data_IF_111524956543
#
_entry.id   IF_111524956543
#
_cell.length_a   1.000
_cell.length_b   1.000
_cell.length_c   1.000
_cell.angle_alpha   90.00
_cell.angle_beta   90.00
_cell.angle_gamma   90.00
#
_symmetry.space_group_name_H-M   'P 1'
#
loop_
_entity.id
_entity.type
_entity.pdbx_description
1 polymer ?
#
# COMPACT_ATOMS: atom_id res chain seq x y z
N UNK A 1 4.58 -6.55 11.34
CA UNK A 1 5.53 -5.74 10.93
C UNK A 1 4.00 -4.60 10.84
N UNK A 2 2.76 -4.46 11.12
CA UNK A 2 1.02 -3.90 10.94
C UNK A 2 1.36 -2.32 10.58
N UNK A 3 2.49 -1.76 11.07
CA UNK A 3 2.49 -0.25 10.31
C UNK A 3 3.32 0.25 9.40
N UNK A 4 3.83 -0.91 8.85
CA UNK A 4 4.46 -0.68 7.33
C UNK A 4 3.35 -0.55 6.00
N UNK A 5 3.63 0.22 5.42
CA UNK A 5 2.63 0.28 4.77
C UNK A 5 3.52 0.20 2.52
N UNK A 6 2.23 -0.33 2.02
CA UNK A 6 2.62 -0.60 0.64
C UNK A 6 2.90 0.26 -0.15
N UNK A 7 3.62 1.27 0.28
CA UNK A 7 3.64 2.80 -0.55
C UNK A 7 4.65 2.58 -1.72
N UNK A 8 5.65 1.84 -1.37
CA UNK A 8 6.76 1.05 -2.27
C UNK A 8 6.25 0.71 -3.43
N UNK A 9 5.25 -0.14 -3.51
CA UNK A 9 4.38 -1.22 -4.46
C UNK A 9 3.72 0.13 -5.34
N UNK A 10 3.48 0.83 -4.65
CA UNK A 10 2.16 2.09 -5.24
C UNK A 10 3.44 2.47 -6.27
N UNK A 11 4.63 3.56 -5.47
CA UNK A 11 5.52 4.30 -6.37
C UNK A 11 6.31 3.33 -7.28
N UNK A 12 6.46 2.29 -7.51
CA UNK A 12 7.15 1.37 -8.68
C UNK A 12 5.41 0.95 -9.65
N UNK A 13 4.87 0.39 -9.30
CA UNK A 13 3.52 0.91 -9.85
C UNK A 13 3.15 2.07 -10.83
N UNK A 14 3.26 3.23 -10.16
CA UNK A 14 3.21 4.41 -10.39
C UNK A 14 4.76 4.52 -11.99
N UNK A 15 5.79 4.16 -11.26
CA UNK A 15 7.11 4.37 -12.28
C UNK A 15 7.61 3.11 -13.60
N UNK A 16 5.87 2.24 -13.39
CA UNK A 16 5.64 1.42 -14.36
C UNK A 16 6.81 0.37 -14.23
N UNK A 17 7.59 -0.16 -13.00
CA UNK A 17 8.58 -0.64 -12.55
C UNK A 17 8.07 -2.11 -12.03
N UNK A 18 7.94 -3.01 -12.75
CA UNK A 18 7.84 -4.36 -11.77
C UNK A 18 8.68 -4.57 -10.51
N UNK A 19 7.77 -5.41 -10.10
CA UNK A 19 8.20 -5.19 -8.64
C UNK A 19 7.84 -7.22 -7.97
N UNK A 20 9.16 -7.42 -6.97
CA UNK A 20 9.47 -9.13 -6.17
C UNK A 20 9.40 -8.46 -4.92
N UNK A 21 8.54 -9.28 -3.96
CA UNK A 21 8.25 -8.77 -2.63
C UNK A 21 8.06 -9.65 -1.94
N UNK A 22 8.47 -10.03 -1.01
CA UNK A 22 8.30 -10.53 0.51
C UNK A 22 6.30 -10.80 0.94
N UNK A 23 5.70 -11.63 1.22
CA UNK A 23 4.52 -11.43 1.86
C UNK A 23 4.07 -10.55 2.67
N UNK A 24 5.24 -9.66 3.74
CA UNK A 24 5.17 -9.63 4.84
C UNK A 24 4.13 -8.37 5.02
N UNK A 25 4.42 -7.77 3.98
CA UNK A 25 4.05 -6.33 3.70
C UNK A 25 2.63 -6.28 2.37
N UNK A 26 2.94 -7.17 1.08
CA UNK A 26 2.84 -6.54 0.08
C UNK A 26 1.11 -7.98 -0.13
N UNK A 27 1.43 -9.49 1.08
CA UNK A 27 0.22 -10.28 0.08
C UNK A 27 -0.76 -9.65 -0.07
N UNK A 28 -1.38 -9.01 0.62
CA UNK A 28 -2.40 -8.31 0.15
C UNK A 28 -3.20 -7.00 -0.72
N UNK A 29 -1.94 -6.73 -1.65
CA UNK A 29 -1.88 -5.87 -2.64
C UNK A 29 -1.53 -6.45 -3.80
N UNK A 30 -0.25 -7.14 -3.73
CA UNK A 30 0.41 -7.65 -5.07
C UNK A 30 -0.45 -9.18 -5.30
N UNK A 31 -1.09 -9.16 -6.60
CA UNK A 31 -1.35 -10.38 -7.06
C UNK A 31 -0.41 -10.98 -7.95
N UNK A 32 -0.18 -12.24 -7.44
CA UNK A 32 1.08 -13.45 -7.79
C UNK A 32 0.98 -13.57 -9.28
N UNK A 33 2.16 -12.78 -9.96
CA UNK A 33 2.03 -13.03 -11.19
C UNK A 33 1.52 -12.27 -12.40
N UNK A 34 0.10 -11.26 -11.60
CA UNK A 34 -0.49 -10.77 -12.35
C UNK A 34 -0.03 -9.05 -11.90
N UNK A 35 -0.24 -8.55 -10.96
CA UNK A 35 0.77 -7.22 -11.19
C UNK A 35 1.73 -6.93 -9.91
N UNK A 36 2.44 -8.19 -10.13
CA UNK A 36 4.14 -8.51 -9.52
C UNK A 36 4.12 -10.00 -8.86
N UNK A 37 5.12 -10.01 -7.89
CA UNK A 37 5.48 -11.29 -7.99
C UNK A 37 5.68 -11.12 -6.14
N UNK A 38 5.23 -12.21 -5.48
CA UNK A 38 5.57 -12.68 -4.05
C UNK A 38 6.13 -13.77 -3.84
N UNK A 39 7.68 -13.60 -3.40
CA UNK A 39 8.51 -14.64 -2.89
C UNK A 39 8.28 -15.15 -1.62
N UNK A 40 7.91 -16.35 -1.16
CA UNK A 40 7.88 -17.42 0.31
C UNK A 40 9.25 -17.48 1.03
N UNK A 41 10.29 -17.99 -0.19
CA UNK A 41 11.76 -18.70 0.59
C UNK A 41 12.98 -18.42 -1.00
N UNK A 42 13.89 -18.63 -0.54
CA UNK A 42 15.48 -18.15 -1.38
C UNK A 42 14.96 -18.99 -2.57
N UNK A 43 14.47 -20.08 -2.82
CA UNK A 43 14.15 -20.44 -3.75
C UNK A 43 13.07 -20.02 -5.43
N UNK A 44 11.84 -19.50 -4.39
CA UNK A 44 11.35 -18.79 -5.13
C UNK A 44 11.27 -17.60 -5.47
N UNK A 45 12.26 -16.67 -4.55
CA UNK A 45 13.18 -15.58 -5.19
C UNK A 45 14.08 -15.45 -6.37
N UNK A 46 14.91 -16.59 -6.41
CA UNK A 46 15.78 -17.14 -6.98
C UNK A 46 14.99 -16.92 -8.79
N UNK A 47 14.21 -18.11 -8.57
CA UNK A 47 13.14 -18.20 -9.98
C UNK A 47 12.10 -17.30 -10.38
N UNK A 48 11.98 -16.49 -9.41
CA UNK A 48 10.83 -15.40 -9.82
C UNK A 48 11.83 -14.39 -10.56
N UNK A 49 13.18 -13.77 -9.81
CA UNK A 49 14.15 -13.44 -10.08
C UNK A 49 14.78 -13.48 -12.11
N UNK A 50 14.91 -14.64 -11.88
CA UNK A 50 15.24 -14.85 -13.10
C UNK A 50 14.45 -14.71 -14.43
N UNK A 51 13.43 -15.02 -14.40
CA UNK A 51 12.06 -14.69 -14.67
C UNK A 51 12.24 -13.33 -14.96
N UNK A 52 12.34 -12.36 -14.07
CA UNK A 52 11.90 -11.06 -14.45
C UNK A 52 13.41 -10.23 -14.80
N UNK A 53 14.64 -10.87 -15.02
CA UNK A 53 15.92 -10.85 -15.24
C UNK A 53 15.48 -10.86 -16.89
N UNK A 54 15.45 -12.68 -17.65
CA UNK A 54 15.03 -13.15 -18.78
C UNK A 54 14.71 -12.51 -19.46
N UNK A 55 13.28 -12.34 -19.26
CA UNK A 55 11.84 -12.52 -19.87
C UNK A 55 11.55 -10.74 -19.73
N UNK A 56 11.19 -10.39 -20.66
CA UNK A 56 11.22 -8.51 -20.60
C UNK A 56 9.80 -7.73 -20.91
N UNK A 57 9.07 -8.92 -21.31
CA UNK A 57 7.64 -9.06 -22.07
C UNK A 57 6.85 -9.33 -20.44
N UNK A 58 7.27 -10.48 -19.61
CA UNK A 58 6.69 -10.69 -18.72
C UNK A 58 6.80 -9.09 -17.85
N UNK A 59 8.37 -8.47 -17.45
CA UNK A 59 8.48 -7.39 -16.88
C UNK A 59 7.46 -6.12 -17.34
N UNK A 60 7.43 -6.11 -18.46
CA UNK A 60 6.49 -5.01 -19.09
C UNK A 60 4.91 -5.33 -18.78
N UNK A 61 4.99 -6.45 -18.57
CA UNK A 61 3.66 -7.09 -18.35
C UNK A 61 2.71 -6.46 -17.26
N UNK A 62 3.72 -7.31 -15.79
CA UNK A 62 3.52 -6.85 -14.63
C UNK A 62 3.34 -5.63 -14.27
N UNK A 63 4.37 -4.41 -15.15
CA UNK A 63 4.36 -3.04 -14.71
C UNK A 63 3.26 -2.19 -15.25
N UNK A 64 3.01 -2.73 -16.50
CA UNK A 64 1.78 -2.28 -16.80
C UNK A 64 0.33 -2.59 -15.71
N UNK A 65 0.11 -4.04 -15.59
CA UNK A 65 -1.09 -3.97 -14.48
C UNK A 65 -0.66 -3.48 -13.71
N UNK A 66 0.31 -3.25 -12.57
CA UNK A 66 0.80 -2.53 -11.35
C UNK A 66 0.46 -1.01 -12.04
N UNK A 67 0.52 -0.49 -12.76
CA UNK A 67 0.15 0.75 -12.83
C UNK A 67 -1.29 1.05 -13.01
N UNK A 68 -1.96 0.55 -13.66
CA UNK A 68 -3.30 0.23 -14.22
C UNK A 68 -3.96 -0.01 -12.72
N UNK A 69 -3.62 -0.73 -12.06
CA UNK A 69 -4.25 -1.36 -10.55
C UNK A 69 -3.77 0.37 -9.58
N UNK A 70 -2.93 0.75 -9.46
CA UNK A 70 -2.55 2.05 -8.85
C UNK A 70 -3.96 3.26 -9.29
N UNK A 71 -3.69 3.18 -10.77
CA UNK A 71 -3.87 4.82 -11.13
C UNK A 71 -5.63 4.08 -10.89
N UNK A 72 -6.17 3.07 -10.80
CA UNK A 72 -7.91 2.82 -10.79
C UNK A 72 -7.99 2.80 -9.29
N UNK A 73 -7.30 2.35 -8.18
CA UNK A 73 -7.62 1.99 -6.87
C UNK A 73 -7.15 2.60 -5.84
N UNK A 74 -5.17 3.25 -6.32
CA UNK A 74 -4.79 4.02 -4.97
C UNK A 74 -4.78 5.38 -5.43
N UNK A 75 -5.30 6.36 -6.28
CA UNK A 75 -4.91 7.74 -6.39
C UNK A 75 -6.35 8.96 -4.94
N UNK A 76 -5.52 9.22 -4.96
CA UNK A 76 -6.22 10.55 -3.93
C UNK A 76 -7.56 10.70 -4.22
N UNK A 77 -7.78 11.10 -5.46
CA UNK A 77 -8.83 11.59 -6.19
C UNK A 77 -10.27 10.83 -5.72
N UNK A 78 -9.80 9.30 -6.02
CA UNK A 78 -10.86 8.11 -6.20
C UNK A 78 -11.43 8.11 -4.52
N UNK A 79 -10.38 8.67 -3.23
CA UNK A 79 -10.61 8.52 -1.95
C UNK A 79 -11.14 9.92 -1.44
N UNK A 80 -11.18 10.96 -2.05
CA UNK A 80 -11.51 12.35 -1.63
C UNK A 80 -12.71 12.58 -0.32
N UNK A 81 -13.74 11.58 -1.05
CA UNK A 81 -15.35 12.10 -0.66
C UNK A 81 -15.07 11.09 0.85
N UNK A 82 -15.17 10.32 0.53
CA UNK A 82 -14.95 8.95 2.16
C UNK A 82 -13.85 9.70 2.89
N UNK A 83 -12.57 10.46 2.71
CA UNK A 83 -11.80 11.30 3.85
C UNK A 83 -12.39 12.21 4.02
N UNK A 84 -13.12 13.12 3.41
CA UNK A 84 -13.70 14.17 3.87
C UNK A 84 -14.67 13.69 4.67
N UNK A 85 -15.75 12.68 4.64
CA UNK A 85 -16.60 12.09 5.64
C UNK A 85 -16.29 11.80 6.81
N UNK A 86 -14.66 11.39 6.62
CA UNK A 86 -13.94 10.45 7.62
C UNK A 86 -13.47 11.92 9.01
N UNK A 87 -13.52 13.15 8.25
CA UNK A 87 -12.72 13.90 8.98
C UNK A 87 -14.07 15.02 9.51
N UNK A 88 -14.65 14.78 8.49
CA UNK A 88 -16.04 15.44 9.59
C UNK A 88 -16.66 14.75 10.27
N UNK A 89 -17.15 13.61 10.30
CA UNK A 89 -17.02 12.86 11.15
C UNK A 89 -16.22 12.99 12.68
N UNK A 90 -15.02 12.58 12.55
CA UNK A 90 -13.86 13.13 13.15
C UNK A 90 -14.29 14.57 14.18
N UNK A 91 -14.81 15.32 13.10
CA UNK A 91 -14.94 17.01 13.86
C UNK A 91 -16.18 16.99 14.64
N UNK A 92 -17.68 15.67 14.13
CA UNK A 92 -18.36 15.80 14.94
C UNK A 92 -18.19 15.07 16.37
N UNK A 93 -16.96 14.11 16.46
CA UNK A 93 -16.53 13.55 17.21
C UNK A 93 -16.02 13.96 18.40
N UNK A 94 -15.71 15.64 18.24
CA UNK A 94 -14.05 16.26 18.48
C UNK A 94 -14.23 15.94 20.44
N UNK A 95 -15.25 16.44 20.66
CA UNK A 95 -15.27 16.44 22.67
C UNK A 95 -14.96 15.13 22.90
N UNK A 96 -15.86 14.07 22.30
CA UNK A 96 -15.10 12.50 23.30
C UNK A 96 -13.75 12.50 22.70
N UNK A 97 -13.18 12.54 21.11
CA UNK A 97 -11.54 12.10 21.17
C UNK A 97 -11.01 12.95 21.63
N UNK A 98 -11.34 14.30 22.32
CA UNK A 98 -10.40 14.89 23.55
C UNK A 98 -10.22 14.35 24.37
N UNK A 99 -11.74 14.31 25.19
CA UNK A 99 -11.58 13.08 26.39
C UNK A 99 -10.50 12.15 26.11
N UNK A 100 -10.46 11.10 25.32
CA UNK A 100 -9.86 10.13 25.42
C UNK A 100 -8.50 10.42 24.88
N UNK A 101 -8.18 12.01 24.16
CA UNK A 101 -6.68 12.07 24.02
C UNK A 101 -5.87 12.68 25.74
N UNK A 102 -6.72 13.22 26.18
CA UNK A 102 -6.36 13.56 27.53
C UNK A 102 -6.14 12.01 28.62
N UNK A 103 -6.79 11.37 28.02
CA UNK A 103 -6.37 10.11 29.26
C UNK A 103 -5.51 9.59 28.59
N UNK A 104 -4.97 9.28 27.47
CA UNK A 104 -3.52 8.80 27.42
C UNK A 104 -2.48 10.25 27.46
N UNK A 105 -2.88 11.48 27.26
CA UNK A 105 -1.58 12.35 27.30
C UNK A 105 -2.10 13.50 27.94
N UNK A 106 -1.93 13.04 29.28
CA UNK A 106 -2.57 14.35 30.27
C UNK A 106 -2.16 15.04 30.29
N UNK A 107 -0.76 15.30 29.98
CA UNK A 107 0.36 17.07 29.35
C UNK A 107 0.00 17.66 28.51
N UNK A 108 -1.57 17.11 27.72
CA UNK A 108 -1.97 17.74 27.02
C UNK A 108 -3.33 18.49 27.16
N UNK A 109 -3.73 18.30 29.06
CA UNK A 109 -4.69 19.38 28.75
C UNK A 109 -4.28 20.28 29.18
N UNK A 110 -5.34 21.34 29.12
CA UNK A 110 -4.99 22.86 29.11
C UNK A 110 -5.94 22.98 30.61
N UNK A 111 -4.99 23.88 31.56
CA UNK A 111 -5.82 24.28 32.62
C UNK A 111 -7.05 25.00 32.51
#
# INVERSE_FOLDING_TARGET
NRAKSDLKFIESGNAQVAVLASPTVYESVIKDGETGFIYRNPKEFQAKLKILIENKEKRIELSKAAYEYVKRERLLVNHIEERYNWFKEMYQKRDELYKDLYKRCERLKKD
#
